data_IF_811555224332
#
_entry.id   IF_811555224332
#
_cell.length_a   1.000
_cell.length_b   1.000
_cell.length_c   1.000
_cell.angle_alpha   90.00
_cell.angle_beta   90.00
_cell.angle_gamma   90.00
#
_symmetry.space_group_name_H-M   'P 1'
#
loop_
_entity.id
_entity.type
_entity.pdbx_description
1 polymer ?
#
# COMPACT_ATOMS: atom_id res chain seq x y z
N UNK A 1 44.74 60.30 -12.36
CA UNK A 1 44.36 61.64 -13.48
C UNK A 1 43.90 60.70 -14.41
N UNK A 2 42.49 61.00 -14.92
CA UNK A 2 41.62 61.10 -16.12
C UNK A 2 41.62 60.79 -17.19
N UNK A 3 40.72 60.25 -17.99
CA UNK A 3 39.88 60.34 -19.44
C UNK A 3 40.07 58.90 -19.98
N UNK A 4 39.36 58.16 -20.48
CA UNK A 4 38.08 58.30 -21.39
C UNK A 4 38.17 58.06 -22.73
N UNK A 5 37.21 56.97 -22.64
CA UNK A 5 36.46 56.62 -24.07
C UNK A 5 37.02 56.56 -25.57
N UNK A 6 36.58 55.75 -26.57
CA UNK A 6 35.73 55.48 -27.81
C UNK A 6 35.67 54.64 -28.52
N UNK A 7 33.91 54.46 -28.10
CA UNK A 7 33.38 53.15 -28.70
C UNK A 7 33.50 53.64 -30.47
N UNK A 8 32.96 52.63 -31.12
CA UNK A 8 33.05 52.87 -32.59
C UNK A 8 31.96 50.99 -32.94
N UNK A 9 30.69 51.31 -33.03
CA UNK A 9 29.48 50.94 -33.77
C UNK A 9 29.47 51.45 -34.72
N UNK A 10 29.64 50.23 -35.96
CA UNK A 10 28.55 50.23 -37.05
C UNK A 10 28.21 48.29 -37.36
N UNK A 11 26.88 48.54 -37.57
CA UNK A 11 25.72 48.22 -38.26
C UNK A 11 25.45 46.90 -39.29
N UNK A 12 24.55 45.88 -38.40
CA UNK A 12 23.99 44.89 -38.97
C UNK A 12 23.48 45.02 -40.58
N UNK A 13 23.17 44.52 -41.53
CA UNK A 13 21.72 43.73 -41.48
C UNK A 13 21.90 42.24 -42.26
N UNK A 14 20.53 42.25 -41.33
CA UNK A 14 19.78 40.77 -42.28
C UNK A 14 19.83 39.38 -41.49
N UNK A 15 19.28 38.30 -41.51
CA UNK A 15 17.55 38.08 -41.28
C UNK A 15 17.37 36.88 -40.29
N UNK A 16 16.18 37.45 -40.18
CA UNK A 16 15.07 36.80 -39.05
C UNK A 16 15.00 35.07 -38.88
N UNK A 17 15.22 34.98 -38.18
CA UNK A 17 14.21 33.20 -38.02
C UNK A 17 13.90 33.30 -36.23
N UNK A 18 12.12 33.30 -35.54
CA UNK A 18 12.02 33.14 -34.31
C UNK A 18 12.91 32.12 -33.92
N UNK A 19 13.22 32.38 -32.53
CA UNK A 19 11.93 31.68 -30.98
C UNK A 19 12.37 32.20 -30.40
N UNK A 20 11.20 32.75 -29.18
CA UNK A 20 10.65 33.21 -28.17
C UNK A 20 11.69 31.93 -26.98
N UNK A 21 13.20 32.39 -26.58
CA UNK A 21 13.62 31.20 -25.47
C UNK A 21 14.11 32.23 -24.31
N UNK A 22 14.32 33.38 -24.16
CA UNK A 22 15.05 33.73 -23.37
C UNK A 22 14.39 34.96 -21.82
N UNK A 23 13.03 34.37 -22.04
CA UNK A 23 12.36 34.85 -20.59
C UNK A 23 12.18 33.79 -18.89
N UNK A 24 12.79 32.68 -19.70
CA UNK A 24 12.72 31.64 -18.28
C UNK A 24 13.40 31.00 -17.80
N UNK A 25 15.02 31.56 -18.44
CA UNK A 25 16.19 30.67 -17.81
C UNK A 25 16.57 32.06 -16.80
N UNK A 26 16.59 33.43 -16.82
CA UNK A 26 16.53 34.02 -15.65
C UNK A 26 15.61 34.32 -14.42
N UNK A 27 13.99 33.95 -14.97
CA UNK A 27 13.03 33.64 -14.10
C UNK A 27 13.61 32.43 -12.72
N UNK A 28 13.55 31.38 -13.39
CA UNK A 28 14.45 30.29 -13.18
C UNK A 28 15.69 30.56 -12.15
N UNK A 29 16.47 31.14 -12.93
CA UNK A 29 17.73 31.24 -11.74
C UNK A 29 17.47 32.36 -11.08
N UNK A 30 16.43 32.98 -10.92
CA UNK A 30 16.24 34.10 -9.56
C UNK A 30 15.26 33.12 -8.63
N UNK A 31 14.25 32.47 -9.10
CA UNK A 31 13.72 31.14 -8.25
C UNK A 31 14.67 31.00 -7.37
N UNK A 32 15.70 30.04 -8.45
CA UNK A 32 16.68 29.09 -7.62
C UNK A 32 17.58 30.16 -6.55
N UNK A 33 17.72 31.43 -6.80
CA UNK A 33 18.67 32.20 -5.88
C UNK A 33 17.69 32.70 -4.57
N UNK A 34 16.24 32.87 -4.92
CA UNK A 34 15.54 33.16 -3.75
C UNK A 34 14.91 32.19 -3.10
N UNK A 35 14.83 30.87 -3.44
CA UNK A 35 14.93 29.80 -2.74
C UNK A 35 16.13 29.29 -1.77
N UNK A 36 17.15 29.57 -2.46
CA UNK A 36 18.14 29.56 -1.87
C UNK A 36 18.63 30.74 -0.14
N UNK A 37 18.49 31.60 -0.58
CA UNK A 37 18.44 32.79 -0.20
C UNK A 37 17.46 32.81 0.98
N UNK A 38 16.20 31.91 1.01
CA UNK A 38 15.19 32.17 2.14
C UNK A 38 15.49 30.61 2.84
N UNK A 39 16.26 29.39 2.93
CA UNK A 39 15.77 28.21 3.31
C UNK A 39 17.59 27.66 3.84
N UNK A 40 18.45 28.86 3.91
CA UNK A 40 20.15 28.31 3.88
C UNK A 40 20.58 28.56 5.57
N UNK A 41 18.82 28.78 6.41
CA UNK A 41 19.75 28.91 7.95
C UNK A 41 18.51 28.19 8.11
N UNK A 42 17.86 26.78 7.74
CA UNK A 42 17.23 25.84 8.28
C UNK A 42 16.87 24.25 7.58
N UNK A 43 18.13 23.69 7.58
CA UNK A 43 17.86 22.42 6.61
C UNK A 43 16.84 21.39 6.96
N UNK A 44 15.90 21.79 8.38
CA UNK A 44 14.57 21.03 8.26
C UNK A 44 13.30 21.36 7.47
N UNK A 45 13.75 22.07 6.80
CA UNK A 45 12.23 22.41 5.95
C UNK A 45 12.22 22.45 4.48
N UNK A 46 13.27 21.42 3.75
CA UNK A 46 13.63 20.69 2.16
C UNK A 46 13.03 19.65 2.66
N UNK A 47 12.28 19.21 3.24
CA UNK A 47 11.23 17.60 3.85
C UNK A 47 10.01 17.90 3.65
N UNK A 48 9.57 19.02 3.83
CA UNK A 48 7.98 19.54 3.85
C UNK A 48 7.07 20.00 2.39
N UNK A 49 8.05 19.76 1.54
CA UNK A 49 7.19 19.39 0.22
C UNK A 49 6.19 17.99 -0.04
N UNK A 50 4.67 18.42 0.04
CA UNK A 50 4.07 17.41 -0.34
C UNK A 50 4.02 16.59 -1.64
N UNK A 51 3.98 15.05 -1.50
CA UNK A 51 3.76 14.76 -2.83
C UNK A 51 3.30 15.12 -3.76
N UNK A 52 2.22 16.06 -3.59
CA UNK A 52 1.36 16.78 -4.74
C UNK A 52 1.97 17.47 -5.07
N UNK A 53 2.66 18.49 -4.52
CA UNK A 53 3.73 19.49 -5.21
C UNK A 53 4.87 18.66 -5.95
N UNK A 54 5.07 18.12 -5.86
CA UNK A 54 5.96 17.61 -6.36
C UNK A 54 5.56 16.17 -8.11
N UNK A 55 4.56 15.61 -7.70
CA UNK A 55 4.03 15.19 -8.47
C UNK A 55 3.01 15.54 -10.00
N UNK A 56 2.80 17.03 -9.64
CA UNK A 56 1.23 17.57 -10.39
C UNK A 56 0.32 16.94 -10.52
N UNK A 57 -0.18 15.61 -9.50
CA UNK A 57 -1.45 15.74 -9.09
C UNK A 57 -2.19 16.50 -8.91
N UNK A 58 -3.65 16.57 -9.12
CA UNK A 58 -4.73 17.16 -8.94
C UNK A 58 -4.69 17.59 -7.45
N UNK A 59 -5.48 19.06 -6.79
CA UNK A 59 -5.82 18.71 -5.22
C UNK A 59 -6.26 17.45 -4.61
N UNK A 60 -5.91 16.94 -3.91
CA UNK A 60 -6.67 16.32 -3.29
C UNK A 60 -7.75 16.86 -2.73
N UNK A 61 -9.42 15.94 -2.69
CA UNK A 61 -10.05 16.55 -2.00
C UNK A 61 -10.28 16.24 -0.86
N UNK A 62 -10.79 17.60 -0.09
CA UNK A 62 -11.27 17.33 1.58
C UNK A 62 -12.32 16.83 1.71
N UNK A 63 -12.44 16.15 2.97
CA UNK A 63 -13.45 15.37 3.61
C UNK A 63 -14.66 16.09 2.96
N UNK A 64 -14.93 17.31 3.05
CA UNK A 64 -16.39 17.66 2.90
C UNK A 64 -16.45 17.94 1.79
N UNK A 65 -15.43 17.94 0.53
CA UNK A 65 -15.27 18.07 -0.71
C UNK A 65 -15.85 16.67 -1.32
N UNK A 66 -15.18 15.32 -0.64
CA UNK A 66 -15.68 14.40 -1.10
C UNK A 66 -17.59 14.13 -0.68
N UNK A 67 -17.79 14.19 0.68
CA UNK A 67 -19.24 14.61 1.15
C UNK A 67 -20.05 15.55 -0.09
N UNK A 68 -19.84 16.54 -0.42
CA UNK A 68 -20.51 17.36 -1.41
C UNK A 68 -20.45 16.64 -2.48
N UNK A 69 -19.44 16.15 -3.15
CA UNK A 69 -19.57 15.26 -4.08
C UNK A 69 -20.65 14.35 -4.28
N UNK A 70 -20.69 13.49 -3.16
CA UNK A 70 -21.53 12.24 -2.78
C UNK A 70 -23.30 13.05 -2.92
N UNK A 71 -23.18 14.11 -2.28
CA UNK A 71 -24.80 15.10 -2.71
C UNK A 71 -24.95 15.17 -4.06
N UNK A 72 -24.09 15.78 -4.24
CA UNK A 72 -24.27 15.99 -5.90
C UNK A 72 -23.99 15.04 -7.00
N UNK A 73 -23.73 14.17 -6.66
CA UNK A 73 -24.28 12.54 -7.54
C UNK A 73 -25.32 12.13 -7.31
N UNK A 74 -25.65 12.17 -6.10
CA UNK A 74 -27.20 11.58 -5.54
C UNK A 74 -28.24 11.92 -6.12
N UNK A 75 -28.03 13.59 -6.43
CA UNK A 75 -28.60 14.37 -6.72
C UNK A 75 -28.98 14.11 -8.54
N UNK A 76 -28.10 13.66 -9.32
CA UNK A 76 -28.12 13.15 -11.01
C UNK A 76 -28.50 11.78 -11.03
N UNK A 77 -27.94 10.88 -10.07
CA UNK A 77 -27.91 9.55 -10.24
C UNK A 77 -29.22 8.67 -9.92
N UNK A 78 -29.44 8.87 -8.07
CA UNK A 78 -30.86 8.76 -7.23
C UNK A 78 -29.92 7.60 -6.72
N UNK A 79 -29.38 7.47 -5.51
CA UNK A 79 -28.58 6.32 -5.19
C UNK A 79 -29.18 5.90 -4.32
N UNK A 80 -29.47 4.39 -4.30
CA UNK A 80 -30.41 3.71 -3.38
C UNK A 80 -30.01 3.24 -2.10
N UNK A 81 -30.74 3.52 -1.08
CA UNK A 81 -29.80 3.87 0.39
C UNK A 81 -29.03 4.82 0.58
N UNK A 82 -29.45 6.03 -0.32
CA UNK A 82 -28.33 6.91 -0.29
C UNK A 82 -28.98 7.24 1.53
N UNK A 83 -30.22 7.47 2.67
CA UNK A 83 -29.74 8.40 3.30
C UNK A 83 -28.94 7.31 4.48
N UNK A 84 -29.06 6.30 4.17
CA UNK A 84 -27.96 5.26 5.34
C UNK A 84 -26.66 5.64 5.13
N UNK A 85 -25.97 5.74 3.53
CA UNK A 85 -24.29 6.06 3.09
C UNK A 85 -24.54 7.38 3.57
N UNK A 86 -25.72 8.36 3.37
CA UNK A 86 -24.69 9.98 4.22
C UNK A 86 -24.94 9.78 5.51
N UNK A 87 -25.29 9.19 6.26
CA UNK A 87 -25.10 9.13 7.79
C UNK A 87 -23.75 8.39 7.96
N UNK A 88 -23.43 7.55 7.05
CA UNK A 88 -21.91 6.51 6.93
C UNK A 88 -20.79 8.20 6.49
N UNK A 89 -20.77 8.74 5.56
CA UNK A 89 -19.84 9.30 4.91
C UNK A 89 -19.91 10.93 5.50
N UNK A 90 -20.95 11.16 6.80
CA UNK A 90 -21.01 12.40 7.60
C UNK A 90 -20.40 11.67 9.09
N UNK A 91 -20.73 10.64 9.38
CA UNK A 91 -19.43 9.94 10.46
C UNK A 91 -17.91 9.73 10.17
N UNK A 92 -17.74 9.60 8.97
CA UNK A 92 -16.42 9.45 8.41
C UNK A 92 -16.11 10.40 8.35
N UNK A 93 -16.20 11.87 7.84
CA UNK A 93 -15.92 13.36 7.71
C UNK A 93 -15.67 13.56 9.52
N UNK A 94 -16.53 13.57 9.80
CA UNK A 94 -16.76 13.74 11.41
C UNK A 94 -15.02 12.92 12.35
N UNK A 95 -15.24 11.72 11.95
CA UNK A 95 -14.18 11.19 12.60
C UNK A 95 -12.96 11.91 12.39
N UNK A 96 -12.81 11.90 10.30
CA UNK A 96 -11.25 12.77 10.28
C UNK A 96 -11.22 14.14 10.65
N UNK A 97 -12.53 14.81 11.14
CA UNK A 97 -12.10 16.11 11.50
C UNK A 97 -11.57 16.26 13.52
N UNK A 98 -12.23 15.43 14.00
CA UNK A 98 -11.28 15.13 15.22
C UNK A 98 -10.15 13.76 15.17
N UNK A 99 -9.71 13.96 13.69
CA UNK A 99 -8.63 13.30 14.10
C UNK A 99 -8.38 11.77 14.54
N UNK A 100 -9.97 10.45 14.31
CA UNK A 100 -10.22 9.50 14.56
C UNK A 100 -9.78 8.75 13.66
N UNK A 101 -8.59 9.03 13.11
CA UNK A 101 -8.61 7.80 11.44
C UNK A 101 -8.76 6.88 11.77
N UNK A 102 -8.42 5.94 12.75
CA UNK A 102 -8.17 4.38 12.90
C UNK A 102 -10.10 4.14 12.92
N UNK A 103 -11.18 4.78 13.00
CA UNK A 103 -12.46 4.76 13.32
C UNK A 103 -12.96 5.22 11.69
N UNK A 104 -12.49 5.65 11.11
CA UNK A 104 -12.84 6.68 9.89
C UNK A 104 -12.29 4.99 8.71
N UNK A 105 -10.94 4.79 8.93
CA UNK A 105 -10.94 3.42 7.93
C UNK A 105 -11.68 2.36 8.79
N UNK A 106 -12.06 2.05 9.89
CA UNK A 106 -13.30 0.64 10.20
C UNK A 106 -13.98 0.65 9.42
N UNK A 107 -14.85 2.26 9.23
CA UNK A 107 -16.36 2.40 8.91
C UNK A 107 -16.22 2.24 7.29
N UNK A 108 -14.95 2.09 6.58
CA UNK A 108 -14.89 2.09 5.22
C UNK A 108 -14.68 0.80 4.77
N UNK A 109 -13.59 0.25 5.65
CA UNK A 109 -13.51 -1.65 5.32
C UNK A 109 -14.73 -2.06 5.61
N UNK A 110 -15.24 -1.83 6.64
CA UNK A 110 -16.81 -2.43 6.92
C UNK A 110 -18.17 -2.27 5.86
N UNK A 111 -17.95 -1.10 5.20
CA UNK A 111 -18.50 -0.77 4.00
C UNK A 111 -17.91 -1.47 2.52
N UNK A 112 -16.77 -1.45 2.58
CA UNK A 112 -16.40 -1.66 1.05
C UNK A 112 -16.32 -3.09 1.41
N UNK A 113 -16.42 -4.17 2.35
CA UNK A 113 -16.64 -5.45 2.56
C UNK A 113 -18.13 -6.04 2.07
N UNK A 114 -19.19 -5.34 2.28
CA UNK A 114 -20.60 -5.34 1.81
C UNK A 114 -20.90 -5.66 0.61
N UNK A 115 -21.17 -6.85 -0.49
CA UNK A 115 -21.84 -7.52 -1.08
C UNK A 115 -22.65 -6.39 -1.69
N UNK A 116 -23.22 -5.43 -1.43
CA UNK A 116 -24.53 -4.30 -1.85
C UNK A 116 -24.32 -3.20 -2.05
N UNK A 117 -22.81 -2.95 -1.86
CA UNK A 117 -22.89 -1.22 -1.91
C UNK A 117 -22.63 -0.99 -3.51
N UNK A 118 -23.59 -0.20 -3.92
CA UNK A 118 -23.74 0.43 -4.79
C UNK A 118 -22.35 1.20 -5.47
N UNK A 119 -21.75 1.09 -6.94
CA UNK A 119 -20.46 1.79 -7.21
C UNK A 119 -20.81 2.87 -7.07
N UNK A 120 -21.94 3.41 -7.40
CA UNK A 120 -21.73 5.25 -6.59
C UNK A 120 -20.88 5.40 -5.71
N UNK A 121 -21.28 4.88 -4.37
CA UNK A 121 -21.06 4.75 -3.55
C UNK A 121 -19.32 4.41 -3.08
N UNK A 122 -19.31 3.10 -3.38
CA UNK A 122 -17.79 2.57 -3.81
C UNK A 122 -16.61 4.18 -4.19
N UNK A 123 -17.46 4.58 -5.09
CA UNK A 123 -16.36 5.38 -5.54
C UNK A 123 -15.92 6.41 -5.24
N UNK A 124 -16.78 6.91 -3.61
CA UNK A 124 -17.08 8.14 -2.57
C UNK A 124 -15.87 7.11 -1.71
N UNK A 125 -16.41 6.15 -1.32
CA UNK A 125 -15.57 5.60 -0.25
C UNK A 125 -14.23 5.26 -0.62
N UNK A 126 -13.38 4.79 -2.05
CA UNK A 126 -12.31 4.58 -2.55
C UNK A 126 -11.97 6.44 -2.17
N UNK A 127 -12.84 7.80 -2.77
CA UNK A 127 -12.32 8.59 -2.21
C UNK A 127 -11.64 8.92 -1.01
N UNK A 128 -12.39 9.01 -0.04
CA UNK A 128 -12.28 8.66 1.53
C UNK A 128 -10.73 7.93 1.77
N UNK A 129 -10.42 6.64 1.03
CA UNK A 129 -9.21 6.09 1.46
C UNK A 129 -8.24 6.48 1.13
N UNK A 130 -8.09 7.28 -0.48
CA UNK A 130 -6.76 8.29 -0.82
C UNK A 130 -6.51 9.08 -0.04
N UNK A 131 -7.82 10.20 0.57
CA UNK A 131 -7.34 11.13 1.34
C UNK A 131 -6.95 10.79 2.49
N UNK A 132 -7.38 9.30 3.43
CA UNK A 132 -6.75 9.29 4.40
C UNK A 132 -5.53 8.62 4.47
N UNK A 133 -5.16 8.13 3.52
CA UNK A 133 -3.53 7.28 3.33
C UNK A 133 -2.47 9.20 2.95
N UNK A 134 -3.26 9.76 2.37
CA UNK A 134 -2.36 11.10 2.23
C UNK A 134 -2.39 11.87 4.02
N UNK A 135 -3.96 11.54 4.83
CA UNK A 135 -3.23 12.21 5.75
C UNK A 135 -2.18 11.19 7.16
N UNK A 136 -2.40 10.23 6.61
CA UNK A 136 -1.47 9.15 7.31
C UNK A 136 -0.16 9.53 6.89
N UNK A 137 0.14 9.22 5.44
CA UNK A 137 1.68 10.16 4.97
C UNK A 137 1.93 11.29 5.27
N UNK A 138 1.11 12.40 5.41
CA UNK A 138 1.53 13.65 6.03
C UNK A 138 1.93 13.56 6.99
N UNK A 139 1.54 12.60 7.69
CA UNK A 139 1.58 12.97 9.66
C UNK A 139 2.97 11.54 9.43
N UNK A 140 3.20 10.98 9.13
CA UNK A 140 4.41 10.07 8.88
C UNK A 140 5.21 10.89 8.43
N UNK A 141 5.62 11.56 7.93
CA UNK A 141 6.48 12.65 7.20
C UNK A 141 6.87 13.98 8.01
N UNK A 142 5.98 14.00 8.82
CA UNK A 142 6.01 15.09 9.85
C UNK A 142 6.89 14.51 11.10
N UNK A 143 6.38 13.38 11.31
CA UNK A 143 6.84 12.57 12.54
C UNK A 143 8.21 11.85 12.25
N UNK A 144 8.73 11.22 11.13
CA UNK A 144 9.84 10.66 11.09
C UNK A 144 10.65 11.00 9.18
N UNK A 145 10.46 11.96 8.60
CA UNK A 145 10.99 12.75 7.58
C UNK A 145 12.25 13.51 7.52
N UNK A 146 12.74 13.56 8.76
CA UNK A 146 13.97 14.24 9.40
C UNK A 146 14.70 13.20 9.16
N UNK A 147 14.57 11.78 9.45
CA UNK A 147 15.45 10.34 9.27
C UNK A 147 15.62 10.48 8.13
N UNK A 148 17.01 10.19 8.33
CA UNK A 148 17.85 9.58 7.41
C UNK A 148 17.74 8.10 6.83
N UNK A 149 17.68 7.37 5.25
CA UNK A 149 17.11 6.15 5.66
C UNK A 149 17.87 4.82 5.98
N UNK A 150 18.80 5.52 6.56
CA UNK A 150 19.95 4.50 7.69
C UNK A 150 19.03 4.68 8.84
N UNK A 151 18.83 6.11 9.46
CA UNK A 151 18.33 5.86 10.78
C UNK A 151 16.15 5.29 10.77
N UNK A 152 16.26 5.28 9.50
CA UNK A 152 14.38 5.02 9.54
C UNK A 152 14.65 3.19 9.36
N UNK A 153 15.27 2.62 8.80
CA UNK A 153 15.34 1.50 9.09
C UNK A 153 15.84 1.16 10.14
N UNK A 154 17.06 2.12 10.74
CA UNK A 154 17.70 1.29 12.26
C UNK A 154 16.22 1.09 13.21
N UNK A 155 15.40 2.13 13.19
CA UNK A 155 14.14 2.68 14.03
C UNK A 155 13.36 1.43 13.86
N UNK A 156 12.79 1.23 12.08
CA UNK A 156 11.85 -0.05 11.79
C UNK A 156 12.20 -1.42 12.52
N UNK A 157 13.65 -1.46 12.32
CA UNK A 157 14.28 -2.98 12.96
C UNK A 157 14.75 -3.11 14.40
N UNK A 158 14.83 -2.21 14.82
CA UNK A 158 15.36 -2.33 16.98
C UNK A 158 14.08 -2.62 17.49
N UNK A 159 12.90 -2.36 17.09
CA UNK A 159 11.83 -3.58 18.12
C UNK A 159 11.07 -4.77 17.18
N UNK A 160 11.66 -5.34 15.80
CA UNK A 160 11.45 -5.92 15.17
C UNK A 160 10.08 -7.28 15.87
N UNK A 161 9.28 -7.62 15.45
CA UNK A 161 8.66 -6.98 14.62
C UNK A 161 7.62 -5.82 14.40
N UNK A 162 7.61 -5.40 15.72
CA UNK A 162 6.26 -4.11 16.27
C UNK A 162 6.63 -2.84 15.58
N UNK A 163 7.33 -2.80 15.02
CA UNK A 163 7.85 -1.16 14.21
C UNK A 163 7.65 -1.09 12.63
N UNK A 164 7.45 -2.45 12.16
CA UNK A 164 8.04 -2.72 10.76
C UNK A 164 7.32 -1.59 10.25
N UNK A 165 5.68 -1.17 10.49
CA UNK A 165 4.65 -0.41 10.13
C UNK A 165 5.23 0.82 9.71
N UNK A 166 6.22 1.18 10.63
CA UNK A 166 6.94 2.68 10.03
C UNK A 166 8.17 2.95 8.38
N UNK A 167 7.64 1.56 8.01
CA UNK A 167 8.60 1.26 6.74
C UNK A 167 7.79 1.73 6.26
N UNK A 168 6.39 2.12 6.40
CA UNK A 168 5.33 2.48 5.29
C UNK A 168 5.79 3.71 4.31
N UNK A 169 6.10 4.47 5.13
CA UNK A 169 7.19 5.90 4.63
C UNK A 169 7.84 5.43 3.67
N UNK A 170 8.21 4.34 3.50
CA UNK A 170 8.92 4.40 2.34
C UNK A 170 7.73 4.64 0.88
N UNK A 171 6.62 4.68 0.92
CA UNK A 171 5.92 5.06 -0.16
C UNK A 171 5.77 6.51 0.00
N UNK A 172 6.50 7.68 0.15
CA UNK A 172 6.39 8.51 0.11
C UNK A 172 7.71 9.10 0.18
N UNK A 173 8.79 8.54 -0.18
CA UNK A 173 10.42 8.74 -0.45
C UNK A 173 10.68 8.96 -1.74
N UNK A 174 11.56 9.78 -1.97
CA UNK A 174 11.79 10.14 -3.23
C UNK A 174 13.17 8.94 -3.30
N UNK A 175 12.86 8.69 -5.17
CA UNK A 175 14.12 7.88 -5.50
C UNK A 175 15.22 8.86 -5.28
N UNK A 176 16.16 7.78 -4.58
CA UNK A 176 17.45 8.09 -3.88
C UNK A 176 18.02 8.47 -2.60
N UNK A 177 16.93 8.25 -1.99
CA UNK A 177 16.22 8.57 -0.43
C UNK A 177 17.07 7.14 0.00
N UNK A 178 16.70 5.79 -0.83
CA UNK A 178 17.81 4.85 -0.25
C UNK A 178 18.66 4.27 -0.98
N UNK A 179 19.96 3.81 -0.44
CA UNK A 179 20.49 3.41 -1.43
C UNK A 179 20.63 1.47 -1.32
N UNK A 180 21.06 1.28 -2.27
CA UNK A 180 21.22 -0.25 -2.73
C UNK A 180 21.99 -1.17 -1.76
N UNK A 181 23.19 -0.76 -1.05
CA UNK A 181 23.38 -1.28 -0.15
C UNK A 181 22.60 -1.19 1.28
N UNK A 182 22.14 -0.01 1.49
CA UNK A 182 21.61 -0.70 2.86
C UNK A 182 20.60 -2.11 2.27
N UNK A 183 20.26 -2.51 1.19
CA UNK A 183 19.43 -4.06 1.51
C UNK A 183 20.15 -5.38 1.87
N UNK A 184 21.28 -4.90 2.05
CA UNK A 184 22.38 -5.64 3.34
C UNK A 184 22.06 -5.85 4.78
N UNK A 185 20.99 -5.12 5.28
CA UNK A 185 20.47 -5.07 6.19
C UNK A 185 19.26 -5.43 7.17
N UNK A 186 18.60 -5.58 5.61
CA UNK A 186 17.86 -5.87 5.37
C UNK A 186 17.33 -7.84 5.18
N UNK A 187 18.35 -7.94 4.38
CA UNK A 187 18.43 -9.42 3.70
C UNK A 187 17.93 -10.39 4.86
N UNK A 188 18.78 -10.08 6.01
CA UNK A 188 18.82 -11.58 7.03
C UNK A 188 17.28 -12.00 7.34
N UNK A 189 16.33 -11.19 7.70
CA UNK A 189 15.33 -11.02 8.06
C UNK A 189 14.03 -11.60 6.89
N UNK A 190 14.69 -11.25 5.70
CA UNK A 190 13.95 -12.16 4.08
C UNK A 190 14.25 -13.39 4.53
N UNK A 191 15.75 -13.93 4.79
CA UNK A 191 16.25 -15.49 5.08
C UNK A 191 16.30 -16.40 5.74
N UNK A 192 16.07 -15.86 6.94
CA UNK A 192 15.86 -16.36 8.14
C UNK A 192 14.84 -17.36 8.51
N UNK A 193 15.26 -18.28 8.97
CA UNK A 193 13.97 -19.53 9.48
C UNK A 193 13.04 -19.12 10.17
N UNK A 194 13.68 -18.30 11.20
CA UNK A 194 13.02 -18.18 12.48
C UNK A 194 11.92 -16.56 12.37
N UNK A 195 11.68 -16.32 10.79
CA UNK A 195 11.08 -14.82 10.88
C UNK A 195 9.68 -15.54 10.14
N UNK A 196 8.95 -14.84 10.71
CA UNK A 196 7.24 -15.71 10.24
C UNK A 196 7.50 -15.14 8.91
N UNK A 197 6.31 -16.09 8.10
CA UNK A 197 6.51 -16.04 6.82
C UNK A 197 5.63 -14.35 6.03
N UNK A 198 4.52 -13.71 7.06
CA UNK A 198 3.95 -12.83 6.89
C UNK A 198 4.63 -11.76 7.28
N UNK A 199 5.34 -11.48 8.10
CA UNK A 199 6.63 -10.67 7.70
C UNK A 199 7.56 -10.32 6.91
N UNK A 200 7.91 -11.81 6.69
CA UNK A 200 8.66 -12.03 4.69
C UNK A 200 7.92 -11.34 3.77
N UNK A 201 6.79 -11.71 3.79
CA UNK A 201 5.83 -11.18 2.64
C UNK A 201 5.72 -9.46 2.58
N UNK A 202 4.97 -9.32 3.99
CA UNK A 202 5.48 -7.66 4.60
C UNK A 202 6.41 -6.79 3.61
N UNK A 203 7.39 -7.15 4.51
CA UNK A 203 8.94 -6.74 3.66
C UNK A 203 9.15 -6.98 2.62
N UNK A 204 9.24 -8.13 1.95
CA UNK A 204 9.35 -8.06 0.33
C UNK A 204 8.43 -7.46 -0.25
N UNK A 205 6.86 -6.83 -0.12
CA UNK A 205 6.22 -6.13 -0.50
C UNK A 205 6.04 -4.42 -0.53
N UNK A 206 6.78 -3.83 0.67
CA UNK A 206 7.46 -2.74 1.19
C UNK A 206 8.70 -2.75 0.41
N UNK A 207 9.81 -3.36 0.32
CA UNK A 207 10.96 -2.79 -0.54
C UNK A 207 10.87 -3.51 -2.00
N UNK A 208 10.20 -3.99 -2.73
CA UNK A 208 9.51 -4.18 -4.26
C UNK A 208 8.84 -2.55 -4.37
N UNK A 209 8.41 -1.63 -3.65
CA UNK A 209 8.11 -0.21 -4.12
C UNK A 209 9.49 0.55 -4.12
N UNK A 210 10.67 0.45 -3.93
CA UNK A 210 11.75 0.89 -3.11
C UNK A 210 13.11 0.68 -4.74
N UNK A 211 13.07 1.28 -5.85
CA UNK A 211 13.52 1.54 -7.25
C UNK A 211 15.01 1.05 -6.61
N UNK A 212 15.50 1.54 -5.90
CA UNK A 212 16.99 1.26 -6.04
C UNK A 212 17.17 -0.15 -5.31
N UNK A 213 16.60 -0.64 -4.80
CA UNK A 213 16.34 -2.21 -5.01
C UNK A 213 15.55 -3.37 -5.61
N UNK A 214 15.10 -2.60 -6.93
CA UNK A 214 15.02 -3.47 -7.94
C UNK A 214 15.63 -4.61 -7.77
N UNK A 215 14.98 -5.51 -8.90
CA UNK A 215 16.23 -6.63 -9.25
C UNK A 215 17.19 -7.63 -8.12
N UNK A 216 17.13 -6.91 -7.28
CA UNK A 216 17.87 -7.49 -5.58
C UNK A 216 17.30 -9.05 -5.83
N UNK A 217 18.41 -10.15 -5.69
CA UNK A 217 17.76 -11.31 -5.51
C UNK A 217 18.14 -12.10 -4.10
N UNK A 218 17.07 -12.81 -3.40
CA UNK A 218 16.67 -12.80 -1.73
C UNK A 218 16.50 -14.54 -1.92
N UNK A 219 17.16 -15.07 -1.07
CA UNK A 219 16.99 -16.41 -1.17
C UNK A 219 15.70 -16.71 -0.12
N UNK A 220 14.73 -16.12 -0.05
CA UNK A 220 12.86 -16.69 0.88
C UNK A 220 13.56 -18.29 1.36
N UNK A 221 13.59 -18.37 2.74
CA UNK A 221 13.11 -20.01 3.30
C UNK A 221 11.26 -19.96 4.30
N UNK A 222 10.38 -20.55 3.78
CA UNK A 222 9.21 -20.58 4.61
C UNK A 222 9.53 -21.33 6.03
N UNK A 223 9.13 -20.11 7.07
CA UNK A 223 9.63 -20.67 8.11
C UNK A 223 8.55 -21.93 9.04
N UNK A 224 7.42 -22.41 7.96
CA UNK A 224 6.61 -23.46 8.37
C UNK A 224 6.58 -24.90 7.57
N UNK A 225 7.44 -24.48 6.45
CA UNK A 225 7.18 -25.89 5.40
C UNK A 225 9.02 -25.90 4.84
N UNK A 226 9.93 -25.12 5.37
CA UNK A 226 11.28 -25.46 4.76
C UNK A 226 11.11 -24.91 3.63
N UNK A 227 10.52 -24.59 2.98
CA UNK A 227 10.78 -24.43 1.52
C UNK A 227 11.44 -23.32 1.00
N UNK A 228 12.32 -23.74 -0.03
CA UNK A 228 13.34 -21.93 -0.57
C UNK A 228 13.03 -22.18 -1.61
N UNK A 229 12.73 -20.27 -1.85
CA UNK A 229 12.25 -19.87 -3.24
C UNK A 229 13.67 -18.43 -3.44
N UNK A 230 13.93 -18.45 -4.99
CA UNK A 230 14.64 -17.08 -5.12
C UNK A 230 13.68 -16.42 -5.47
N UNK A 231 13.82 -15.35 -5.24
CA UNK A 231 12.76 -14.03 -5.76
C UNK A 231 13.57 -12.68 -5.86
N UNK A 232 12.99 -11.82 -6.56
CA UNK A 232 14.06 -10.79 -7.06
C UNK A 232 12.93 -9.51 -6.44
N UNK A 233 13.35 -8.20 -5.74
CA UNK A 233 12.63 -7.02 -5.17
C UNK A 233 12.33 -6.73 -6.44
N UNK A 234 11.13 -6.16 -6.34
CA UNK A 234 9.93 -5.32 -7.63
C UNK A 234 8.96 -6.28 -8.75
N UNK A 235 9.92 -7.90 -8.29
CA UNK A 235 8.98 -9.13 -9.66
C UNK A 235 7.80 -9.75 -8.67
N UNK A 236 7.26 -10.80 -8.85
CA UNK A 236 6.31 -11.76 -8.24
C UNK A 236 6.47 -12.11 -7.50
N UNK A 237 6.69 -12.16 -6.32
CA UNK A 237 6.34 -13.16 -4.84
C UNK A 237 6.75 -15.12 -5.37
N UNK A 238 5.37 -15.05 -5.99
CA UNK A 238 4.89 -16.37 -5.76
C UNK A 238 4.52 -16.52 -7.29
N UNK A 239 4.79 -17.86 -7.68
CA UNK A 239 4.67 -18.11 -8.81
C UNK A 239 3.77 -18.08 -9.71
N UNK A 240 3.01 -17.92 -11.10
CA UNK A 240 1.94 -17.74 -11.70
C UNK A 240 1.30 -19.14 -11.41
N UNK A 241 1.70 -19.99 -11.77
CA UNK A 241 1.48 -21.69 -10.95
C UNK A 241 0.59 -21.41 -9.60
N UNK A 242 1.35 -20.80 -8.59
CA UNK A 242 0.74 -20.54 -7.11
C UNK A 242 -0.23 -19.86 -7.03
N UNK A 243 -0.09 -18.68 -7.99
CA UNK A 243 -1.30 -17.33 -8.29
C UNK A 243 -2.60 -18.33 -8.49
N UNK A 244 -2.34 -18.91 -9.93
CA UNK A 244 -2.94 -19.75 -10.29
C UNK A 244 -4.24 -20.74 -9.36
N UNK A 245 -3.54 -21.70 -8.59
CA UNK A 245 -3.78 -22.54 -7.73
C UNK A 245 -4.79 -21.95 -6.72
N UNK A 246 -4.01 -20.74 -6.05
CA UNK A 246 -5.07 -20.10 -5.02
C UNK A 246 -6.37 -18.86 -5.69
N UNK A 247 -6.17 -18.56 -6.61
CA UNK A 247 -7.32 -18.00 -7.44
C UNK A 247 -8.48 -18.99 -7.87
N UNK A 248 -7.89 -20.06 -8.66
CA UNK A 248 -8.65 -21.35 -8.25
C UNK A 248 -9.84 -22.02 -7.42
N UNK A 249 -8.83 -21.93 -6.30
CA UNK A 249 -9.30 -22.26 -5.04
C UNK A 249 -10.06 -21.42 -4.33
N UNK A 250 -9.92 -19.92 -4.70
CA UNK A 250 -11.11 -18.84 -3.93
C UNK A 250 -12.48 -19.38 -4.46
N UNK A 251 -12.15 -19.25 -6.04
CA UNK A 251 -13.67 -19.40 -7.01
C UNK A 251 -14.21 -20.59 -6.90
N UNK A 252 -13.69 -21.78 -6.47
CA UNK A 252 -14.30 -22.91 -5.97
C UNK A 252 -14.98 -23.03 -4.86
N UNK A 253 -14.63 -21.97 -4.12
CA UNK A 253 -14.86 -21.75 -2.73
C UNK A 253 -16.26 -20.56 -2.82
N UNK A 254 -16.07 -19.80 -3.27
CA UNK A 254 -17.48 -18.86 -4.07
C UNK A 254 -18.51 -19.29 -3.89
N UNK A 255 -18.36 -20.60 -5.66
CA UNK A 255 -19.01 -21.55 -6.12
C UNK A 255 -19.65 -22.57 -5.24
N UNK A 256 -19.02 -23.11 -4.20
CA UNK A 256 -19.16 -24.12 -3.34
C UNK A 256 -20.50 -23.70 -2.08
N UNK A 257 -20.48 -22.61 -1.78
CA UNK A 257 -20.65 -21.97 -0.71
C UNK A 257 -21.72 -20.65 -0.87
N UNK A 258 -21.94 -20.16 -2.38
CA UNK A 258 -22.74 -19.24 -3.08
C UNK A 258 -23.93 -18.48 -2.42
N UNK A 259 -24.79 -19.42 -1.67
CA UNK A 259 -25.79 -18.77 -0.79
C UNK A 259 -25.71 -18.72 0.78
N UNK A 260 -24.31 -18.79 1.18
CA UNK A 260 -24.21 -18.70 2.15
C UNK A 260 -22.64 -17.80 2.58
N UNK A 261 -23.33 -16.17 2.90
CA UNK A 261 -21.98 -15.29 3.09
C UNK A 261 -21.24 -15.42 4.24
N UNK A 262 -22.05 -16.01 5.27
CA UNK A 262 -20.89 -16.22 6.66
C UNK A 262 -20.22 -17.53 6.48
N UNK A 263 -20.78 -18.59 5.77
CA UNK A 263 -19.43 -19.20 5.11
C UNK A 263 -18.47 -19.06 4.55
N UNK A 264 -18.96 -18.37 3.42
CA UNK A 264 -18.24 -17.57 2.60
C UNK A 264 -17.30 -17.26 3.13
N UNK A 265 -16.99 -16.01 3.98
CA UNK A 265 -15.97 -15.23 4.55
C UNK A 265 -14.78 -15.80 5.87
N UNK A 266 -15.48 -17.20 6.34
CA UNK A 266 -14.47 -17.91 6.90
C UNK A 266 -14.20 -18.68 6.45
N UNK A 267 -14.75 -19.62 5.07
CA UNK A 267 -13.73 -20.16 4.22
C UNK A 267 -12.68 -19.41 3.59
N UNK A 268 -13.08 -18.18 3.22
CA UNK A 268 -11.99 -17.44 2.35
C UNK A 268 -10.73 -16.78 3.72
N UNK A 269 -11.22 -16.56 5.05
CA UNK A 269 -10.18 -16.53 5.80
C UNK A 269 -9.10 -18.18 5.96
N UNK A 270 -9.39 -19.09 5.89
CA UNK A 270 -9.01 -20.28 6.17
C UNK A 270 -7.89 -20.10 4.58
N UNK A 271 -8.62 -19.48 3.62
CA UNK A 271 -7.21 -19.69 2.16
C UNK A 271 -6.76 -18.51 2.58
N UNK A 272 -6.79 -17.77 3.00
CA UNK A 272 -5.85 -16.34 3.43
C UNK A 272 -4.43 -17.42 4.36
N UNK A 273 -4.74 -17.91 5.02
CA UNK A 273 -4.35 -18.65 6.16
C UNK A 273 -3.07 -19.54 5.37
N UNK A 274 -3.91 -20.16 4.42
CA UNK A 274 -2.94 -21.61 3.41
C UNK A 274 -2.10 -21.01 3.23
N UNK A 275 -2.41 -19.67 2.50
CA UNK A 275 -1.50 -18.57 1.21
C UNK A 275 -0.14 -18.46 2.19
N UNK A 276 -0.32 -17.59 3.52
CA UNK A 276 0.51 -17.46 4.62
C UNK A 276 1.54 -18.41 5.03
N UNK A 277 1.07 -20.06 5.43
CA UNK A 277 1.32 -20.76 5.63
C UNK A 277 2.14 -21.27 4.31
N UNK A 278 1.75 -21.61 3.45
CA UNK A 278 2.67 -22.24 2.35
C UNK A 278 3.66 -21.13 1.11
N UNK A 279 3.15 -20.18 1.81
CA UNK A 279 3.95 -19.07 1.02
C UNK A 279 5.60 -19.14 0.90
N UNK A 280 6.23 -19.07 -0.52
CA UNK A 280 5.78 -18.61 -1.68
C UNK A 280 5.25 -19.74 -2.85
N UNK A 281 4.66 -21.00 -1.90
CA UNK A 281 4.15 -22.17 -2.92
C UNK A 281 2.82 -22.62 -2.64
N UNK A 282 2.61 -23.20 -3.45
CA UNK A 282 0.69 -23.64 -2.54
C UNK A 282 1.14 -25.31 -1.88
N UNK A 283 0.34 -25.89 -1.52
CA UNK A 283 0.02 -27.08 -0.63
C UNK A 283 0.08 -28.36 -1.83
N UNK A 284 1.14 -29.33 -1.99
CA UNK A 284 0.39 -30.27 -2.79
C UNK A 284 -0.69 -30.78 -2.35
N UNK A 285 -1.65 -30.28 -2.67
CA UNK A 285 -2.91 -31.08 -2.22
C UNK A 285 -4.20 -30.85 -3.71
N UNK A 286 -4.88 -31.68 -3.82
CA UNK A 286 -5.70 -30.96 -4.99
C UNK A 286 -6.32 -30.14 -5.03
N UNK A 287 -6.23 -28.93 -5.72
CA UNK A 287 -6.88 -27.68 -5.33
C UNK A 287 -8.78 -27.86 -5.26
N UNK A 288 -9.44 -29.01 -5.71
CA UNK A 288 -11.05 -29.06 -5.95
C UNK A 288 -11.29 -29.92 -4.48
N UNK A 289 -10.09 -31.05 -4.08
CA UNK A 289 -10.31 -31.51 -2.96
C UNK A 289 -10.44 -30.49 -1.58
N UNK A 290 -8.95 -29.36 -1.62
CA UNK A 290 -8.99 -28.53 -0.58
C UNK A 290 -10.31 -27.57 -0.41
N UNK A 291 -10.92 -27.18 -1.36
CA UNK A 291 -11.82 -26.54 -1.43
C UNK A 291 -13.35 -27.10 -1.42
N UNK A 292 -13.62 -27.80 -1.04
CA UNK A 292 -14.41 -29.01 -0.64
C UNK A 292 -14.29 -29.18 1.17
N UNK A 293 -12.86 -29.68 1.53
CA UNK A 293 -12.45 -29.99 2.51
C UNK A 293 -12.36 -28.75 3.44
N UNK A 294 -12.07 -27.59 2.72
CA UNK A 294 -12.23 -26.14 3.73
C UNK A 294 -13.49 -25.78 3.89
N UNK A 295 -14.75 -26.03 2.91
CA UNK A 295 -15.81 -25.36 3.31
C UNK A 295 -16.92 -26.42 4.34
N UNK A 296 -16.27 -27.90 4.29
CA UNK A 296 -16.91 -28.89 5.39
C UNK A 296 -16.37 -28.44 6.34
N UNK A 297 -14.84 -27.98 6.59
CA UNK A 297 -14.37 -28.14 8.02
C UNK A 297 -15.40 -26.38 8.61
N UNK A 298 -15.04 -25.46 8.28
CA UNK A 298 -15.91 -24.82 8.32
C UNK A 298 -17.24 -25.14 9.06
N UNK A 299 -18.28 -25.44 8.14
CA UNK A 299 -19.51 -26.08 8.21
C UNK A 299 -20.15 -26.84 9.58
N UNK A 300 -19.08 -27.26 9.63
CA UNK A 300 -18.36 -28.71 11.16
C UNK A 300 -18.52 -27.91 12.20
N UNK A 301 -17.90 -26.64 11.69
CA UNK A 301 -17.04 -25.64 13.23
C UNK A 301 -18.64 -24.97 13.40
N UNK A 302 -19.44 -24.47 12.62
CA UNK A 302 -20.30 -23.87 12.83
C UNK A 302 -21.77 -24.75 13.63
N UNK A 303 -21.81 -25.82 12.76
CA UNK A 303 -23.14 -26.70 13.06
C UNK A 303 -23.23 -27.77 14.78
N UNK A 304 -22.47 -27.68 15.49
CA UNK A 304 -21.88 -28.17 16.86
C UNK A 304 -22.62 -30.16 16.66
N UNK A 305 -21.99 -30.57 15.47
CA UNK A 305 -22.72 -31.84 15.47
C UNK A 305 -21.43 -32.85 15.68
N UNK A 306 -21.66 -33.22 17.63
CA UNK A 306 -20.61 -34.02 17.64
C UNK A 306 -20.20 -35.35 17.29
N UNK A 307 -20.76 -35.68 15.71
CA UNK A 307 -20.22 -36.83 15.33
C UNK A 307 -18.70 -36.63 14.55
N UNK A 308 -17.69 -36.81 15.46
CA UNK A 308 -16.02 -36.81 14.91
C UNK A 308 -16.43 -38.07 13.77
N UNK A 309 -16.57 -37.25 12.67
CA UNK A 309 -15.86 -37.84 11.86
C UNK A 309 -14.36 -37.96 11.38
N UNK A 310 -13.51 -39.34 11.57
CA UNK A 310 -12.43 -39.48 11.65
C UNK A 310 -11.70 -37.98 10.62
N UNK A 311 -10.95 -37.20 11.48
CA UNK A 311 -10.47 -35.99 10.60
C UNK A 311 -9.66 -36.18 10.11
N UNK A 312 -9.67 -35.93 8.85
CA UNK A 312 -9.04 -35.99 7.35
C UNK A 312 -7.71 -35.30 7.62
N UNK A 313 -6.52 -35.65 6.83
CA UNK A 313 -5.30 -35.14 6.65
C UNK A 313 -5.19 -33.68 6.48
N UNK A 314 -6.36 -33.28 6.19
CA UNK A 314 -6.83 -31.99 5.22
C UNK A 314 -7.14 -31.02 6.59
N UNK A 315 -8.54 -31.91 7.49
CA UNK A 315 -8.66 -31.16 8.85
C UNK A 315 -7.90 -30.59 9.78
N UNK A 316 -6.75 -31.83 9.99
CA UNK A 316 -5.08 -32.02 11.04
C UNK A 316 -4.35 -30.80 10.42
N UNK A 317 -3.90 -30.53 8.88
CA UNK A 317 -3.56 -29.34 8.55
C UNK A 317 -4.15 -27.91 9.20
N UNK A 318 -5.46 -28.16 8.25
CA UNK A 318 -6.36 -26.63 8.82
C UNK A 318 -5.82 -26.15 10.24
N UNK A 319 -5.89 -27.34 11.24
CA UNK A 319 -5.98 -26.90 12.72
C UNK A 319 -4.78 -26.65 13.16
N UNK A 320 -3.53 -27.12 12.62
CA UNK A 320 -2.14 -26.64 12.24
C UNK A 320 -2.19 -25.14 11.90
N UNK A 321 -2.45 -25.07 10.56
CA UNK A 321 -2.22 -23.62 10.05
C UNK A 321 -2.85 -22.85 11.46
N UNK A 322 -4.28 -23.04 11.52
CA UNK A 322 -5.02 -22.08 13.04
C UNK A 322 -4.29 -21.66 13.69
N UNK A 323 -3.77 -22.59 14.13
CA UNK A 323 -2.82 -22.57 15.63
C UNK A 323 -1.63 -22.05 15.58
N UNK A 324 -0.83 -21.71 13.55
CA UNK A 324 0.39 -21.02 13.33
C UNK A 324 0.64 -19.76 12.90
N UNK A 325 -0.79 -19.53 11.98
CA UNK A 325 -0.83 -17.92 11.61
C UNK A 325 -2.10 -17.37 12.14
N UNK A 326 -1.63 -16.56 12.47
CA UNK A 326 -2.22 -15.55 13.03
C UNK A 326 -2.72 -14.21 12.05
N UNK A 327 -3.83 -13.77 12.13
CA UNK A 327 -4.21 -12.75 11.08
C UNK A 327 -4.66 -11.73 11.67
#
# INVERSE_FOLDING_TARGET
>A
MNKKTKVKIIDKPGGDNHNNKGVDQKMVDQMVRDYEKKYMNDSSKVYSLTLNELTGKPPINTAEEILQKFHDTNAKKAISGYSFYKQIFELINQNLQEKNIKKAVELIDEELQMSYVPKEVEEHLNMYEELIVELINKQQEAALGHLTSKELISKAFANFPSNLALLEIVQTKPPGYFQREQFSFIMPYLTAKDTDNHWKIYLFEIFSKVREFEGIEVKMENSDTGTIRYAKIGSQLSSNETNDYFAKLTNLINELVTDEPSLTTLALDLVNRFILFYFPAHPEINVDLLAKEIVQYVYHSLNFNHNVKKRSETSVLIDKILTKVQI
#
